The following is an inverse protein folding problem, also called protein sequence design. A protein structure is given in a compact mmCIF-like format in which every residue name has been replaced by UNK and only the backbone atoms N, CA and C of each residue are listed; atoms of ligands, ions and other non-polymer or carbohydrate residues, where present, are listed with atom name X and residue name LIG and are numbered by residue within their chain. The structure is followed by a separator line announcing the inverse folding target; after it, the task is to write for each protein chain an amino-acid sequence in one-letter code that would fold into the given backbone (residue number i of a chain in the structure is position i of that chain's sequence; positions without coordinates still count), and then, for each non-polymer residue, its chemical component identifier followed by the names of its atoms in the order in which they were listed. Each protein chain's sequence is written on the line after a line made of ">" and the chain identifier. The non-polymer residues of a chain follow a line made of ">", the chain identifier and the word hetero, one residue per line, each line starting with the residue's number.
data_IF_637986280940
#
_entry.id   IF_637986280940
#
_cell.length_a   1.000
_cell.length_b   1.000
_cell.length_c   1.000
_cell.angle_alpha   90.00
_cell.angle_beta   90.00
_cell.angle_gamma   90.00
#
_symmetry.space_group_name_H-M   'P 1'
#
loop_
_entity.id
_entity.type
_entity.pdbx_description
1 polymer ?
#
# COMPACT_ATOMS: atom_id res chain seq x y z
N UNK A 1 7.63 5.09 16.06
CA UNK A 1 6.06 4.13 15.92
C UNK A 1 4.92 5.64 16.08
N UNK A 2 4.14 5.46 15.26
CA UNK A 2 2.75 6.66 15.23
C UNK A 2 2.01 5.57 15.89
N UNK A 3 1.80 6.13 17.79
CA UNK A 3 0.39 5.85 18.48
C UNK A 3 -1.15 6.33 17.58
N UNK A 4 -1.42 5.68 16.89
CA UNK A 4 -3.32 5.80 16.68
C UNK A 4 -3.75 5.10 17.65
N UNK A 5 -4.93 5.29 18.06
CA UNK A 5 -5.28 4.87 19.11
C UNK A 5 -6.55 3.81 18.60
N UNK A 6 -6.33 2.41 19.70
CA UNK A 6 -6.72 0.93 19.19
C UNK A 6 -7.93 1.17 18.12
N UNK A 7 -9.25 1.84 19.15
CA UNK A 7 -10.66 1.84 18.29
C UNK A 7 -10.17 2.03 16.47
N UNK A 8 -8.74 2.71 15.97
CA UNK A 8 -8.68 3.19 14.74
C UNK A 8 -8.57 1.74 14.22
N UNK A 9 -7.36 0.67 15.02
CA UNK A 9 -7.23 -0.60 14.37
C UNK A 9 -8.09 -1.34 13.54
N UNK A 10 -8.27 -1.74 12.51
CA UNK A 10 -8.81 -3.11 11.84
C UNK A 10 -7.92 -4.16 11.64
N UNK A 11 -8.52 -4.90 12.57
CA UNK A 11 -7.57 -6.29 13.25
C UNK A 11 -8.20 -7.52 11.97
N UNK A 12 -9.48 -7.49 12.07
CA UNK A 12 -10.55 -8.34 11.04
C UNK A 12 -10.39 -8.09 9.14
N UNK A 13 -9.89 -9.64 8.83
CA UNK A 13 -9.34 -9.69 7.40
C UNK A 13 -10.56 -8.81 6.71
N UNK A 14 -12.15 -9.13 6.48
CA UNK A 14 -12.89 -8.65 5.96
C UNK A 14 -12.83 -6.64 5.93
N UNK A 15 -12.27 -6.21 7.28
CA UNK A 15 -12.47 -4.78 7.28
C UNK A 15 -11.41 -4.35 6.75
N UNK A 16 -10.16 -4.92 6.92
CA UNK A 16 -9.10 -4.96 6.00
C UNK A 16 -9.29 -4.64 4.43
N UNK A 17 -9.77 -6.10 4.09
CA UNK A 17 -10.11 -5.75 2.29
C UNK A 17 -11.07 -4.77 2.32
N UNK A 18 -12.08 -4.62 3.02
CA UNK A 18 -13.14 -3.25 2.55
C UNK A 18 -12.34 -1.82 2.50
N UNK A 19 -10.89 -1.68 3.43
CA UNK A 19 -11.13 -0.41 3.21
C UNK A 19 -10.19 -0.26 1.76
N UNK A 20 -9.26 -1.48 1.63
CA UNK A 20 -8.48 -1.49 0.76
C UNK A 20 -9.17 -1.32 -0.88
N UNK A 21 -10.03 -1.84 -0.62
CA UNK A 21 -11.35 -2.03 -1.58
C UNK A 21 -11.83 -0.30 -2.22
N UNK A 22 -12.08 0.68 -1.34
CA UNK A 22 -12.59 1.89 -1.10
C UNK A 22 -11.50 2.56 -1.28
N UNK A 23 -10.24 2.66 -1.34
CA UNK A 23 -9.45 2.74 -1.93
C UNK A 23 -9.05 3.22 -3.22
N UNK A 24 -9.11 1.48 -3.50
CA UNK A 24 -8.91 1.35 -4.81
C UNK A 24 -9.86 1.76 -5.94
N UNK A 25 -11.42 1.59 -5.03
CA UNK A 25 -12.46 2.20 -6.28
C UNK A 25 -12.30 3.60 -6.66
N UNK A 26 -11.98 4.59 -5.34
CA UNK A 26 -12.25 6.03 -5.24
C UNK A 26 -10.42 6.52 -5.67
N UNK A 27 -9.57 5.43 -6.59
CA UNK A 27 -8.32 5.59 -6.64
C UNK A 27 -7.57 6.57 -5.79
N UNK A 28 -7.33 6.47 -5.20
CA UNK A 28 -6.48 7.79 -4.14
C UNK A 28 -5.45 6.83 -3.93
N UNK A 29 -4.49 8.62 -4.07
CA UNK A 29 -3.11 8.27 -3.95
C UNK A 29 -2.39 7.79 -2.79
N UNK A 30 -1.63 6.64 -3.16
CA UNK A 30 -0.94 6.37 -1.82
C UNK A 30 0.51 6.61 -1.43
N UNK A 31 1.11 7.30 -0.66
CA UNK A 31 2.13 7.49 -0.37
C UNK A 31 2.98 5.86 0.31
N UNK A 32 4.11 5.14 -0.54
CA UNK A 32 4.82 4.31 0.17
C UNK A 32 5.72 4.96 0.73
N UNK A 33 6.07 4.90 1.68
CA UNK A 33 7.68 5.64 2.76
C UNK A 33 8.61 3.70 3.25
N UNK A 34 9.84 3.83 2.84
CA UNK A 34 10.99 3.30 3.09
C UNK A 34 11.55 4.13 4.13
N UNK A 35 12.94 3.16 4.50
CA UNK A 35 13.74 3.66 5.43
C UNK A 35 14.93 4.14 3.97
N UNK A 36 14.56 5.69 3.89
CA UNK A 36 15.65 5.86 2.65
C UNK A 36 14.87 6.88 1.34
N UNK A 37 13.78 6.62 1.47
CA UNK A 37 12.75 7.19 0.20
C UNK A 37 11.43 7.46 0.48
N UNK A 38 10.57 7.88 -0.68
CA UNK A 38 9.17 7.60 -0.60
C UNK A 38 8.54 7.88 -2.10
N UNK A 39 7.83 7.13 -2.22
CA UNK A 39 6.87 7.16 -3.67
C UNK A 39 5.38 7.37 -3.76
N UNK A 40 4.79 8.10 -4.37
CA UNK A 40 3.54 7.83 -4.87
C UNK A 40 3.20 6.88 -5.65
N UNK A 41 2.20 6.24 -5.84
CA UNK A 41 1.75 5.08 -6.19
C UNK A 41 0.13 4.97 -6.21
N UNK A 42 -0.57 3.92 -6.46
CA UNK A 42 -2.11 3.85 -6.40
C UNK A 42 -2.43 2.03 -5.87
N UNK A 43 -3.52 1.71 -5.44
CA UNK A 43 -3.93 0.65 -5.93
C UNK A 43 -4.24 0.35 -7.48
N UNK A 44 -3.83 -0.77 -8.34
CA UNK A 44 -4.15 -1.50 -9.48
C UNK A 44 -5.39 -2.25 -9.02
N UNK A 45 -5.54 -3.46 -8.63
CA UNK A 45 -6.26 -4.36 -7.85
C UNK A 45 -6.29 -5.25 -6.81
N UNK A 46 -6.60 -5.38 -6.28
CA UNK A 46 -7.30 -5.93 -4.88
C UNK A 46 -8.15 -7.40 -4.93
N UNK A 47 -7.74 -8.38 -4.24
CA UNK A 47 -7.93 -9.53 -3.78
C UNK A 47 -7.44 -9.95 -2.59
N UNK A 48 -8.27 -10.86 -1.98
CA UNK A 48 -7.90 -11.28 -0.23
C UNK A 48 -6.24 -12.01 -0.04
N UNK A 49 -5.97 -12.43 -1.13
CA UNK A 49 -4.49 -13.09 -1.28
C UNK A 49 -3.29 -12.10 -1.77
N UNK A 50 -3.67 -10.91 -2.68
CA UNK A 50 -2.84 -10.09 -3.89
C UNK A 50 -3.14 -8.39 -3.42
N UNK A 51 -2.24 -7.33 -3.15
CA UNK A 51 -2.51 -6.44 -3.63
C UNK A 51 -1.78 -5.83 -4.29
N UNK A 52 -2.11 -5.40 -5.67
CA UNK A 52 -1.14 -5.13 -6.50
C UNK A 52 -1.39 -2.86 -6.86
N UNK A 53 0.19 -2.34 -6.82
CA UNK A 53 0.12 -1.52 -6.66
C UNK A 53 1.00 -0.92 -7.57
N UNK A 54 1.00 0.47 -8.87
CA UNK A 54 1.25 0.86 -9.59
C UNK A 54 2.52 1.56 -9.42
N UNK A 55 3.67 1.12 -10.02
CA UNK A 55 5.27 2.18 -9.88
C UNK A 55 4.73 3.52 -10.12
N UNK A 56 6.10 4.02 -9.23
CA UNK A 56 6.41 5.24 -9.14
C UNK A 56 6.62 5.92 -10.59
N UNK A 57 6.70 7.07 -10.58
CA UNK A 57 7.50 8.16 -11.46
C UNK A 57 9.00 8.09 -12.06
N UNK A 58 9.32 7.59 -10.97
CA UNK A 58 11.06 7.57 -11.01
C UNK A 58 11.29 5.89 -10.75
N UNK A 59 12.33 5.55 -11.45
CA UNK A 59 12.96 4.57 -12.17
C UNK A 59 13.84 3.99 -10.42
N UNK A 60 14.36 5.10 -10.06
CA UNK A 60 15.44 4.59 -8.80
C UNK A 60 14.56 4.53 -7.70
N UNK A 61 13.58 5.01 -7.25
CA UNK A 61 12.59 4.99 -6.22
C UNK A 61 12.26 3.18 -6.24
N UNK A 62 11.66 2.66 -7.77
CA UNK A 62 10.84 1.75 -7.77
C UNK A 62 12.13 0.59 -7.37
N UNK A 63 13.33 0.50 -7.81
CA UNK A 63 14.48 0.16 -7.67
C UNK A 63 14.42 -0.25 -5.87
N UNK A 64 14.25 1.46 -5.38
CA UNK A 64 14.91 1.53 -3.95
C UNK A 64 13.99 0.80 -3.37
N UNK A 65 12.40 0.75 -3.62
CA UNK A 65 11.48 0.19 -2.68
C UNK A 65 11.65 -1.76 -2.76
N UNK A 66 11.51 -1.91 -3.99
CA UNK A 66 12.22 -3.31 -4.08
C UNK A 66 12.56 -4.21 -3.06
N UNK A 67 13.88 -3.25 -2.64
CA UNK A 67 15.21 -3.64 -1.48
C UNK A 67 15.06 -3.24 -0.62
N UNK A 68 13.56 -2.71 -0.32
CA UNK A 68 13.35 -1.99 1.17
C UNK A 68 12.73 -3.48 2.05
N UNK A 69 12.90 -3.31 3.04
CA UNK A 69 12.05 -3.87 4.51
C UNK A 69 11.47 -3.37 5.07
N UNK A 70 9.75 -3.60 5.83
CA UNK A 70 8.92 -2.81 6.17
C UNK A 70 8.58 -1.30 5.76
N UNK A 71 7.95 -1.13 4.43
CA UNK A 71 7.47 -0.16 4.22
C UNK A 71 5.84 0.43 4.33
N UNK A 72 5.71 1.67 4.59
CA UNK A 72 4.57 1.81 5.49
C UNK A 72 4.07 2.64 3.79
N UNK A 73 2.73 2.47 4.34
CA UNK A 73 1.72 2.52 2.55
C UNK A 73 0.72 3.67 3.65
N UNK A 74 0.68 5.07 3.44
CA UNK A 74 -0.24 5.80 3.89
C UNK A 74 -1.70 6.11 2.29
N UNK A 75 -2.45 6.95 3.04
CA UNK A 75 -3.58 7.66 2.12
C UNK A 75 -4.52 8.18 2.81
N UNK A 76 -4.97 9.15 2.48
CA UNK A 76 -5.24 10.66 2.92
C UNK A 76 -6.77 10.07 1.99
N UNK A 77 -8.02 9.54 2.57
CA UNK A 77 -9.84 10.51 2.19
C UNK A 77 -9.69 11.21 2.88
N UNK A 78 -11.60 11.70 2.44
CA UNK A 78 -12.22 12.53 3.24
C UNK A 78 -12.61 12.36 5.01
N UNK A 79 -11.68 12.92 5.43
CA UNK A 79 -11.83 12.77 6.91
C UNK A 79 -11.15 11.63 7.53
N UNK A 80 -10.32 11.00 7.06
CA UNK A 80 -9.58 9.39 7.57
C UNK A 80 -8.12 9.77 6.50
N UNK A 81 -7.28 8.94 7.54
CA UNK A 81 -6.18 8.50 7.37
C UNK A 81 -6.10 7.37 7.30
N UNK A 82 -5.50 6.68 6.39
CA UNK A 82 -5.46 4.98 6.34
C UNK A 82 -3.78 4.93 6.17
N UNK A 83 -3.53 4.00 7.24
CA UNK A 83 -1.50 3.74 7.61
C UNK A 83 -1.80 2.05 7.58
N UNK A 84 -0.70 1.69 7.10
CA UNK A 84 -0.37 -0.06 7.15
C UNK A 84 0.42 -0.20 6.67
N UNK A 85 1.45 -1.14 7.19
CA UNK A 85 3.13 -1.66 6.71
C UNK A 85 2.80 -3.19 6.22
N UNK A 86 3.34 -3.23 4.83
CA UNK A 86 3.60 -4.10 4.13
C UNK A 86 5.49 -4.49 4.32
N UNK A 87 5.91 -6.23 4.45
CA UNK A 87 7.14 -6.47 4.65
C UNK A 87 8.29 -6.10 3.82
N UNK A 88 7.81 -6.43 2.35
CA UNK A 88 8.50 -6.69 0.95
C UNK A 88 7.14 -6.33 0.09
N UNK A 89 7.75 -5.27 -1.25
CA UNK A 89 7.06 -5.38 -2.28
C UNK A 89 8.25 -6.26 -3.28
N UNK A 90 7.26 -7.55 -4.38
CA UNK A 90 7.86 -7.97 -5.67
C UNK A 90 7.39 -6.64 -6.83
N UNK A 91 8.36 -7.07 -7.62
CA UNK A 91 7.54 -6.86 -8.80
C UNK A 91 6.88 -8.14 -10.04
N UNK A 92 5.32 -7.07 -10.15
CA UNK A 92 4.78 -7.91 -11.23
C UNK A 92 4.69 -7.36 -12.43
N UNK A 93 3.53 -7.85 -13.32
CA UNK A 93 3.27 -7.19 -14.26
C UNK A 93 1.54 -6.84 -14.09
N UNK A 94 1.00 -5.98 -14.33
CA UNK A 94 -0.55 -5.83 -14.48
C UNK A 94 -0.93 -4.57 -15.86
N UNK A 95 -2.00 -5.44 -16.66
CA UNK A 95 -1.96 -4.87 -17.77
C UNK A 95 -1.04 -4.59 -18.86
N UNK A 96 0.53 -5.63 -18.85
CA UNK A 96 1.55 -5.63 -19.32
C UNK A 96 2.31 -4.22 -18.77
N UNK A 97 1.61 -3.48 -17.97
CA UNK A 97 3.08 -2.45 -17.51
C UNK A 97 3.52 -2.95 -16.43
N UNK A 98 4.77 -2.59 -16.03
CA UNK A 98 5.36 -2.78 -14.36
C UNK A 98 4.42 -2.60 -13.23
N UNK A 99 4.73 -2.95 -12.21
CA UNK A 99 3.52 -3.31 -10.80
C UNK A 99 4.35 -3.78 -9.41
N UNK A 100 3.93 -3.11 -8.68
CA UNK A 100 4.35 -4.21 -7.78
C UNK A 100 2.98 -5.04 -7.07
N UNK A 101 3.73 -6.03 -6.41
CA UNK A 101 2.21 -6.90 -5.86
C UNK A 101 2.91 -7.08 -4.28
N UNK A 102 2.26 -7.62 -3.46
CA UNK A 102 2.34 -8.03 -1.82
C UNK A 102 1.16 -8.63 -1.02
N UNK A 103 1.14 -9.20 -0.37
CA UNK A 103 -0.23 -9.63 0.21
C UNK A 103 -0.31 -8.53 0.86
N UNK A 104 -1.50 -8.77 1.32
CA UNK A 104 -2.79 -7.51 1.99
C UNK A 104 -2.33 -7.52 3.90
N UNK A 105 -2.10 -6.78 3.90
CA UNK A 105 -1.70 -6.46 5.58
C UNK A 105 -2.62 -7.69 6.54
N UNK A 106 -2.66 -7.88 7.84
CA UNK A 106 -2.72 -8.81 8.63
C UNK A 106 -4.17 -7.80 8.99
N UNK A 107 -3.33 -6.36 9.47
CA UNK A 107 -4.09 -5.36 10.09
C UNK A 107 -3.97 -3.96 9.31
N UNK A 108 -4.53 -3.03 9.73
CA UNK A 108 -4.77 -1.30 8.98
C UNK A 108 -5.24 -0.40 10.58
#
# INVERSE_FOLDING_TARGET
>A
MSHYHEQFLKQNPLAVLGVLRDLHKAAIPLRLSWNGGQLISKILAITPDKLVLDFGSQAEDNIAVLKAQHITITAETQGAKVEFTVEQLQQSEYLQLPAFITVPPPTL
#
